data_IF_277111634267
#
_entry.id   IF_277111634267
#
_cell.length_a   1.000
_cell.length_b   1.000
_cell.length_c   1.000
_cell.angle_alpha   90.00
_cell.angle_beta   90.00
_cell.angle_gamma   90.00
#
_symmetry.space_group_name_H-M   'P 1'
#
loop_
_entity.id
_entity.type
_entity.pdbx_description
1 polymer ?
#
# COMPACT_ATOMS: atom_id res chain seq x y z
N UNK A 1 -55.15 10.96 -4.15
CA UNK A 1 -55.98 10.36 -3.65
C UNK A 1 -57.56 9.72 -4.70
N UNK A 2 -56.62 9.19 -5.36
CA UNK A 2 -57.52 8.20 -6.44
C UNK A 2 -57.77 6.71 -5.73
N UNK A 3 -56.42 6.39 -4.88
CA UNK A 3 -56.63 5.38 -4.58
C UNK A 3 -56.92 4.83 -2.78
N UNK A 4 -57.18 5.71 -2.11
CA UNK A 4 -57.55 5.87 -0.53
C UNK A 4 -56.12 5.28 -0.06
N UNK A 5 -54.88 5.72 -0.16
CA UNK A 5 -53.84 5.47 0.12
C UNK A 5 -53.16 6.64 1.16
N UNK A 6 -52.80 5.93 2.23
CA UNK A 6 -51.62 7.43 3.21
C UNK A 6 -50.31 7.17 2.23
N UNK A 7 -50.39 8.53 1.95
CA UNK A 7 -49.34 8.88 1.05
C UNK A 7 -47.74 8.70 2.30
N UNK A 8 -46.86 8.63 1.95
CA UNK A 8 -45.71 8.22 2.92
C UNK A 8 -44.75 9.44 2.98
N UNK A 9 -44.54 9.53 4.28
CA UNK A 9 -43.42 11.07 4.32
C UNK A 9 -42.47 10.57 3.10
N UNK A 10 -42.21 11.46 2.21
CA UNK A 10 -40.88 11.34 1.16
C UNK A 10 -39.84 12.64 1.63
N UNK A 11 -38.72 12.08 2.06
CA UNK A 11 -37.42 13.16 2.32
C UNK A 11 -36.34 12.72 1.28
N UNK A 12 -36.08 13.68 0.84
CA UNK A 12 -35.20 14.07 -0.66
C UNK A 12 -33.78 14.96 0.16
N UNK A 13 -32.70 13.91 -0.52
CA UNK A 13 -31.46 14.67 0.07
C UNK A 13 -30.54 15.03 -0.99
N UNK A 14 -29.86 15.65 -1.57
CA UNK A 14 -28.50 16.11 -2.17
C UNK A 14 -28.10 14.28 -2.74
N UNK A 15 -27.71 15.01 -4.07
CA UNK A 15 -26.86 13.71 -4.34
C UNK A 15 -25.27 13.42 -3.68
N UNK A 16 -24.89 12.76 -2.98
CA UNK A 16 -23.28 11.84 -2.92
C UNK A 16 -22.66 11.92 -3.80
N UNK A 17 -21.38 12.80 -4.21
CA UNK A 17 -20.44 13.07 -5.06
C UNK A 17 -18.91 11.87 -4.88
N UNK A 18 -18.19 11.98 -5.32
CA UNK A 18 -16.79 11.35 -5.34
C UNK A 18 -16.06 11.48 -6.16
N UNK A 19 -14.78 12.21 -6.16
CA UNK A 19 -13.99 12.84 -6.83
C UNK A 19 -12.58 12.23 -7.32
N UNK A 20 -12.62 11.37 -6.64
CA UNK A 20 -11.07 10.07 -6.00
C UNK A 20 -10.72 9.62 -7.86
N UNK A 21 -11.81 9.26 -8.05
CA UNK A 21 -11.83 8.33 -9.46
C UNK A 21 -11.50 9.56 -10.88
N UNK A 22 -10.95 8.74 -11.90
CA UNK A 22 -11.14 9.22 -13.02
C UNK A 22 -12.51 8.81 -13.92
N UNK A 23 -12.71 7.38 -13.40
CA UNK A 23 -13.88 6.92 -13.58
C UNK A 23 -15.43 7.44 -13.31
N UNK A 24 -16.14 7.84 -14.21
CA UNK A 24 -17.31 8.32 -13.44
C UNK A 24 -18.83 7.34 -13.08
N UNK A 25 -19.20 7.75 -11.27
CA UNK A 25 -20.16 6.81 -10.91
C UNK A 25 -21.33 6.94 -11.94
N UNK A 26 -21.04 6.16 -12.93
CA UNK A 26 -22.35 5.85 -13.90
C UNK A 26 -22.78 4.03 -14.34
N UNK A 27 -23.29 3.61 -13.91
CA UNK A 27 -23.47 2.24 -14.40
C UNK A 27 -22.83 2.04 -15.73
N UNK A 28 -23.76 2.42 -16.96
CA UNK A 28 -23.09 2.21 -18.17
C UNK A 28 -21.99 2.75 -18.02
N UNK A 29 -21.32 3.73 -17.70
CA UNK A 29 -20.07 4.34 -18.58
C UNK A 29 -19.44 3.37 -17.83
N UNK A 30 -19.28 2.89 -16.62
CA UNK A 30 -18.73 1.58 -15.84
C UNK A 30 -18.45 0.23 -17.18
N UNK A 31 -19.91 -0.25 -17.44
CA UNK A 31 -20.25 -1.65 -18.32
C UNK A 31 -19.45 -1.13 -19.66
N UNK A 32 -19.42 0.26 -20.44
CA UNK A 32 -18.79 0.60 -21.34
C UNK A 32 -17.23 0.17 -21.16
N UNK A 33 -17.07 0.30 -20.46
CA UNK A 33 -15.19 0.55 -20.27
C UNK A 33 -15.26 -0.83 -19.77
N UNK A 34 -15.57 -1.99 -19.41
CA UNK A 34 -15.48 -3.43 -19.06
C UNK A 34 -15.51 -3.95 -20.27
N UNK A 35 -17.13 -3.89 -21.36
CA UNK A 35 -17.14 -4.42 -22.41
C UNK A 35 -16.28 -4.07 -23.36
N UNK A 36 -15.47 -2.35 -23.56
CA UNK A 36 -13.98 -2.27 -24.32
C UNK A 36 -12.52 -3.05 -23.71
N UNK A 37 -12.76 -3.64 -22.59
CA UNK A 37 -11.56 -4.07 -22.11
C UNK A 37 -10.54 -2.53 -21.46
N UNK A 38 -10.95 -1.66 -21.19
CA UNK A 38 -10.83 -0.65 -20.48
C UNK A 38 -10.30 -0.50 -19.30
N UNK A 39 -11.04 -1.43 -18.67
CA UNK A 39 -11.45 -1.98 -16.87
C UNK A 39 -11.26 -3.78 -16.66
N UNK A 40 -10.50 -4.60 -16.18
CA UNK A 40 -10.71 -5.88 -15.88
C UNK A 40 -11.80 -6.12 -15.67
N UNK A 41 -12.50 -5.12 -14.91
CA UNK A 41 -13.96 -5.86 -14.16
C UNK A 41 -14.50 -4.90 -13.68
N UNK A 42 -15.44 -5.37 -13.50
CA UNK A 42 -16.40 -4.02 -12.12
C UNK A 42 -15.59 -4.26 -10.56
N UNK A 43 -14.97 -5.08 -10.25
CA UNK A 43 -13.82 -4.84 -9.05
C UNK A 43 -12.66 -4.18 -9.16
N UNK A 44 -12.35 -3.90 -10.88
CA UNK A 44 -11.17 -2.95 -10.99
C UNK A 44 -10.76 -1.67 -10.03
N UNK A 45 -9.73 -1.96 -9.32
CA UNK A 45 -9.22 -0.91 -8.43
C UNK A 45 -9.33 0.47 -8.94
N UNK A 46 -9.82 0.30 -10.51
CA UNK A 46 -9.80 2.35 -11.15
C UNK A 46 -11.78 2.32 -10.92
N UNK A 47 -12.63 1.70 -10.91
CA UNK A 47 -14.24 1.70 -11.05
C UNK A 47 -14.52 2.44 -9.66
N UNK A 48 -15.09 3.06 -8.97
CA UNK A 48 -15.64 3.82 -8.16
C UNK A 48 -17.22 2.85 -7.84
N UNK A 49 -16.40 1.49 -7.38
CA UNK A 49 -17.60 0.47 -7.26
C UNK A 49 -17.27 -0.43 -5.93
N UNK A 50 -18.55 -0.34 -5.11
CA UNK A 50 -18.30 -1.65 -4.03
C UNK A 50 -17.32 -2.77 -3.96
N UNK A 51 -17.89 -3.31 -4.87
CA UNK A 51 -16.86 -4.29 -5.58
C UNK A 51 -15.44 -4.22 -5.53
N UNK A 52 -14.76 -2.91 -5.91
CA UNK A 52 -13.92 -2.53 -6.31
C UNK A 52 -12.78 -2.04 -5.05
N UNK A 53 -14.16 -1.35 -3.88
CA UNK A 53 -13.53 -0.99 -2.76
C UNK A 53 -12.93 -2.52 -2.07
N UNK A 54 -13.75 -3.25 -2.07
CA UNK A 54 -13.88 -4.53 -1.29
C UNK A 54 -12.38 -5.19 -1.83
N UNK A 55 -12.21 -5.48 -3.15
CA UNK A 55 -11.06 -6.72 -4.16
C UNK A 55 -9.69 -5.37 -3.31
N UNK A 56 -10.16 -3.93 -3.20
CA UNK A 56 -8.67 -3.37 -2.42
C UNK A 56 -8.53 -3.42 -1.19
N UNK A 57 -9.50 -3.97 -0.11
CA UNK A 57 -9.21 -4.35 1.32
C UNK A 57 -10.07 -3.42 2.09
N UNK A 58 -11.28 -2.44 1.67
CA UNK A 58 -11.48 -1.90 2.40
C UNK A 58 -13.16 -2.10 2.86
N UNK A 59 -13.05 -1.96 4.17
CA UNK A 59 -13.85 -2.77 5.19
C UNK A 59 -15.59 -1.98 4.74
N UNK A 60 -16.20 -2.45 4.83
CA UNK A 60 -17.90 -1.67 4.52
C UNK A 60 -18.27 -0.67 5.55
N UNK A 61 -17.61 -1.33 6.81
CA UNK A 61 -17.73 -0.12 7.80
C UNK A 61 -17.52 0.79 7.96
N UNK A 62 -16.18 1.09 7.37
CA UNK A 62 -15.73 2.33 7.04
C UNK A 62 -16.22 3.39 6.00
N UNK A 63 -16.97 2.62 5.08
CA UNK A 63 -17.81 3.31 4.27
C UNK A 63 -19.33 3.44 4.27
N UNK A 64 -19.63 2.67 5.30
CA UNK A 64 -20.76 3.46 6.47
C UNK A 64 -20.73 4.95 7.87
N UNK A 65 -19.49 4.41 8.24
CA UNK A 65 -19.52 5.50 8.94
C UNK A 65 -18.35 6.87 8.54
N UNK A 66 -17.97 6.88 7.19
CA UNK A 66 -18.06 7.89 6.54
C UNK A 66 -19.14 8.95 6.24
N UNK A 67 -20.32 7.96 5.96
CA UNK A 67 -21.43 8.35 5.13
C UNK A 67 -22.35 8.44 6.30
N UNK A 68 -22.37 8.22 7.62
CA UNK A 68 -22.79 8.43 8.58
C UNK A 68 -22.13 10.21 9.32
N UNK A 69 -21.09 10.15 8.85
CA UNK A 69 -19.96 11.86 9.59
C UNK A 69 -20.49 12.39 8.58
N UNK A 70 -20.70 12.26 7.27
CA UNK A 70 -21.00 13.40 6.07
C UNK A 70 -22.59 13.83 6.75
N UNK A 71 -23.44 12.98 7.05
CA UNK A 71 -24.60 13.15 6.80
C UNK A 71 -25.55 13.73 6.03
N UNK A 72 -27.12 14.34 6.09
CA UNK A 72 -27.91 14.20 5.14
C UNK A 72 -28.00 15.49 5.02
N UNK A 73 -28.06 16.58 3.82
CA UNK A 73 -27.85 17.43 3.47
C UNK A 73 -29.13 17.47 2.14
N UNK A 74 -29.68 18.62 1.91
CA UNK A 74 -30.63 18.74 0.87
C UNK A 74 -30.38 19.83 -0.57
N UNK A 75 -28.78 20.15 -0.67
CA UNK A 75 -27.53 20.11 -1.00
C UNK A 75 -27.00 19.29 -1.62
N UNK A 76 -26.51 18.64 -3.15
CA UNK A 76 -25.18 18.13 -2.87
C UNK A 76 -24.05 18.27 -2.21
N UNK A 77 -23.47 17.13 -1.69
CA UNK A 77 -22.61 16.90 -0.43
C UNK A 77 -21.05 16.11 -1.92
N UNK A 78 -19.99 16.32 -1.44
CA UNK A 78 -18.89 15.82 -2.11
C UNK A 78 -18.57 14.65 -0.72
N UNK A 79 -18.44 13.18 -1.26
CA UNK A 79 -17.54 12.39 0.39
C UNK A 79 -16.45 12.43 -0.05
N UNK A 80 -15.51 13.10 0.76
CA UNK A 80 -14.06 12.88 0.64
C UNK A 80 -13.30 11.33 1.05
N UNK A 81 -13.00 10.70 0.17
CA UNK A 81 -12.51 9.24 0.14
C UNK A 81 -11.65 8.74 1.53
N UNK A 82 -10.82 10.35 1.22
CA UNK A 82 -9.80 10.06 2.84
C UNK A 82 -10.57 9.94 4.27
N UNK A 83 -12.45 10.41 4.45
CA UNK A 83 -12.99 9.82 5.58
C UNK A 83 -12.74 8.38 5.51
N UNK A 84 -13.32 8.01 4.33
CA UNK A 84 -13.29 6.32 4.28
C UNK A 84 -12.12 5.32 4.40
N UNK A 85 -10.31 5.86 3.80
CA UNK A 85 -9.51 5.24 4.30
C UNK A 85 -9.16 5.47 5.84
N UNK A 86 -9.51 7.11 6.36
CA UNK A 86 -9.03 6.98 7.98
C UNK A 86 -10.14 6.10 8.63
N UNK A 87 -11.35 5.99 8.41
CA UNK A 87 -12.28 4.82 9.25
C UNK A 87 -11.61 3.65 9.03
N UNK A 88 -11.36 3.55 7.64
CA UNK A 88 -10.47 1.77 7.47
C UNK A 88 -9.00 1.58 7.82
N UNK A 89 -8.60 2.21 8.01
CA UNK A 89 -7.44 1.97 8.79
C UNK A 89 -7.87 2.06 9.86
N UNK A 90 -8.58 2.70 11.26
CA UNK A 90 -8.50 2.50 12.19
C UNK A 90 -9.08 1.16 12.68
N UNK A 91 -9.78 0.62 11.37
CA UNK A 91 -10.16 -1.13 11.81
C UNK A 91 -9.42 -1.58 11.32
N UNK A 92 -7.91 -1.50 10.44
CA UNK A 92 -7.19 -2.84 9.95
C UNK A 92 -6.01 -2.41 10.64
N UNK A 93 -4.78 -1.15 10.61
CA UNK A 93 -3.71 -0.93 11.41
C UNK A 93 -3.10 -1.89 12.62
N UNK A 94 -3.94 -1.62 13.72
CA UNK A 94 -3.37 -2.85 14.57
C UNK A 94 -3.38 -4.29 14.28
N UNK A 95 -3.90 -5.00 13.18
CA UNK A 95 -3.63 -6.28 13.05
C UNK A 95 -3.27 -6.34 11.56
N UNK A 96 -2.97 -5.80 10.90
CA UNK A 96 -2.43 -5.90 9.71
C UNK A 96 -0.33 -5.70 9.84
N UNK A 97 0.48 -7.08 9.81
CA UNK A 97 1.48 -6.87 9.63
C UNK A 97 2.15 -6.05 8.97
N UNK A 98 3.49 -5.56 9.02
CA UNK A 98 4.36 -4.78 8.45
C UNK A 98 5.34 -5.66 7.26
N UNK A 99 5.32 -5.37 6.19
CA UNK A 99 6.54 -6.13 5.47
C UNK A 99 7.04 -5.04 4.33
N UNK A 100 8.22 -5.06 3.53
CA UNK A 100 9.11 -4.12 2.57
C UNK A 100 8.72 -4.44 1.15
N UNK A 101 8.00 -4.11 0.63
CA UNK A 101 8.21 -3.53 -1.22
C UNK A 101 9.11 -2.80 -1.98
N UNK A 102 9.88 -3.04 -2.49
CA UNK A 102 10.61 -2.27 -3.47
C UNK A 102 9.66 -2.33 -3.94
N UNK A 103 9.91 -0.50 -4.65
CA UNK A 103 8.91 -0.42 -6.23
C UNK A 103 10.24 -0.68 -7.41
N UNK A 104 10.21 -1.03 -8.40
CA UNK A 104 10.88 -1.50 -10.14
C UNK A 104 10.08 -0.64 -10.89
N UNK A 105 9.51 0.35 -10.78
CA UNK A 105 8.94 1.42 -12.31
C UNK A 105 9.54 2.78 -11.95
N UNK A 106 10.19 3.06 -12.71
CA UNK A 106 11.29 4.01 -13.06
C UNK A 106 10.26 5.13 -13.69
N UNK A 107 8.67 4.87 -14.09
CA UNK A 107 8.60 6.24 -14.60
C UNK A 107 7.32 6.85 -13.43
N UNK A 108 7.41 5.66 -12.22
CA UNK A 108 6.90 5.99 -11.05
C UNK A 108 7.75 6.88 -10.10
N UNK A 109 8.68 7.37 -10.22
CA UNK A 109 9.85 7.31 -9.40
C UNK A 109 10.45 6.32 -8.26
N UNK A 110 10.26 5.17 -9.16
CA UNK A 110 10.97 3.61 -8.64
C UNK A 110 11.75 3.59 -9.43
N UNK A 111 12.39 2.33 -9.24
CA UNK A 111 13.93 1.83 -9.77
C UNK A 111 14.24 1.32 -8.52
N UNK A 112 14.27 -0.27 -8.98
CA UNK A 112 14.85 -1.22 -7.86
C UNK A 112 16.72 -1.18 -8.25
N UNK A 113 17.58 -1.04 -7.02
CA UNK A 113 18.63 -1.00 -7.23
C UNK A 113 19.58 -1.65 -6.47
N UNK A 114 20.53 -2.86 -6.91
CA UNK A 114 20.48 -3.90 -6.57
C UNK A 114 21.97 -3.50 -5.83
N UNK A 115 22.07 -3.59 -4.49
CA UNK A 115 23.81 -2.92 -3.89
C UNK A 115 23.68 -4.45 -2.90
N UNK A 116 25.46 -4.59 -3.10
CA UNK A 116 25.99 -5.11 -2.47
C UNK A 116 26.17 -4.78 -1.13
N UNK A 117 26.04 -5.45 -0.05
CA UNK A 117 25.93 -5.33 1.53
C UNK A 117 27.22 -5.77 1.90
N UNK A 118 28.81 -5.19 2.36
CA UNK A 118 29.90 -5.13 2.93
C UNK A 118 29.64 -4.80 4.63
N UNK A 119 30.20 -6.05 5.40
CA UNK A 119 30.48 -5.89 6.90
C UNK A 119 29.41 -5.98 7.25
N UNK A 120 29.17 -5.79 8.97
CA UNK A 120 27.61 -6.05 9.65
C UNK A 120 27.34 -7.25 9.10
N UNK A 121 25.74 -6.89 10.48
CA UNK A 121 25.58 -8.52 10.48
C UNK A 121 24.82 -9.11 9.59
N UNK A 122 24.76 -10.70 9.44
CA UNK A 122 23.90 -11.67 7.99
C UNK A 122 22.70 -10.79 7.67
N UNK A 123 21.81 -10.37 8.73
CA UNK A 123 20.33 -9.89 8.42
C UNK A 123 19.86 -9.25 9.19
N UNK A 124 19.14 -8.35 8.58
CA UNK A 124 17.90 -7.33 9.19
C UNK A 124 17.23 -8.23 9.71
N UNK A 125 16.62 -7.36 11.26
CA UNK A 125 15.69 -7.76 12.08
C UNK A 125 14.43 -6.37 12.16
N UNK A 126 13.78 -6.65 11.40
CA UNK A 126 12.45 -5.46 11.52
C UNK A 126 11.31 -6.21 12.06
N UNK A 127 10.43 -5.29 13.40
CA UNK A 127 9.77 -6.00 13.88
C UNK A 127 8.71 -6.35 12.77
N UNK A 128 7.60 -6.97 12.99
CA UNK A 128 5.97 -7.76 12.17
C UNK A 128 5.53 -6.73 12.47
N UNK A 129 4.74 -5.70 13.63
CA UNK A 129 4.45 -4.46 14.17
C UNK A 129 4.72 -3.91 14.64
N UNK A 130 5.05 -2.22 14.50
CA UNK A 130 5.88 -1.27 15.37
C UNK A 130 5.60 -1.56 16.86
N UNK A 131 3.66 -1.40 17.01
CA UNK A 131 3.20 -1.43 18.39
C UNK A 131 2.82 -2.99 18.75
N UNK A 132 3.19 -4.11 18.51
CA UNK A 132 3.31 -5.29 18.64
C UNK A 132 4.27 -6.04 18.88
N UNK A 133 5.11 -5.84 19.78
CA UNK A 133 6.86 -6.44 20.40
C UNK A 133 6.25 -7.94 20.44
N UNK A 134 5.30 -8.08 20.79
CA UNK A 134 5.06 -10.20 20.95
C UNK A 134 4.46 -10.88 19.95
N UNK A 135 4.05 -10.22 18.78
CA UNK A 135 4.95 -10.16 17.23
C UNK A 135 5.78 -10.70 16.95
N UNK A 136 6.86 -10.55 17.43
CA UNK A 136 8.47 -10.62 17.37
C UNK A 136 8.85 -9.93 16.22
N UNK A 137 9.86 -10.29 14.91
CA UNK A 137 10.56 -9.85 14.34
C UNK A 137 11.20 -10.44 13.27
N UNK A 138 11.07 -10.00 11.54
CA UNK A 138 11.31 -10.66 10.79
C UNK A 138 12.87 -10.69 10.57
N UNK A 139 13.05 -11.97 9.82
CA UNK A 139 14.78 -12.08 9.35
C UNK A 139 14.74 -11.67 8.07
N UNK A 140 15.20 -10.78 7.28
CA UNK A 140 16.05 -10.54 6.34
C UNK A 140 17.01 -10.53 6.14
N UNK A 141 17.60 -11.56 5.09
CA UNK A 141 19.26 -11.77 4.86
C UNK A 141 19.75 -10.51 3.45
N UNK A 142 20.60 -10.37 4.10
CA UNK A 142 21.93 -9.66 3.13
C UNK A 142 22.86 -10.05 2.52
N UNK A 143 23.06 -11.61 2.39
CA UNK A 143 23.83 -12.19 1.73
C UNK A 143 24.29 -11.66 0.84
N UNK A 144 23.05 -11.99 -0.15
CA UNK A 144 23.37 -11.74 -1.52
C UNK A 144 23.20 -9.91 -1.72
N UNK A 145 22.56 -9.43 -0.95
CA UNK A 145 22.94 -7.81 -1.28
C UNK A 145 21.37 -7.29 -1.01
N UNK A 146 21.09 -6.20 -1.26
CA UNK A 146 19.60 -5.71 -0.73
C UNK A 146 19.20 -5.12 -1.94
N UNK A 147 18.05 -4.93 -2.27
CA UNK A 147 17.39 -4.29 -3.42
C UNK A 147 16.90 -2.76 -2.44
N UNK A 148 16.74 -1.55 -2.96
CA UNK A 148 16.27 0.11 -2.57
C UNK A 148 16.10 0.23 -3.77
N UNK A 149 15.14 0.86 -3.76
CA UNK A 149 14.55 2.45 -4.25
C UNK A 149 15.35 3.41 -4.76
N UNK A 150 15.75 3.76 -6.12
CA UNK A 150 16.70 4.29 -6.57
C UNK A 150 17.14 5.42 -6.35
N UNK A 151 15.94 6.43 -5.49
CA UNK A 151 15.42 7.72 -5.27
C UNK A 151 15.62 7.61 -3.75
N UNK A 152 15.98 6.59 -3.01
CA UNK A 152 16.57 5.89 -1.85
C UNK A 152 17.68 6.39 -1.30
N UNK A 153 18.47 5.99 -2.42
CA UNK A 153 19.69 5.63 -1.94
C UNK A 153 20.53 7.60 -2.18
N UNK A 154 21.49 7.51 -1.19
CA UNK A 154 22.07 9.25 -1.37
C UNK A 154 23.25 8.89 -1.92
N UNK A 155 23.93 10.13 -2.37
CA UNK A 155 24.99 10.51 -3.27
C UNK A 155 26.18 9.72 -2.42
N UNK A 156 27.17 9.43 -2.93
CA UNK A 156 28.46 8.44 -2.54
C UNK A 156 29.26 9.12 -1.44
N UNK A 157 29.64 8.10 -0.93
CA UNK A 157 30.24 8.94 1.04
C UNK A 157 28.97 9.08 1.98
N UNK A 158 27.70 9.58 1.72
CA UNK A 158 26.98 9.61 2.47
C UNK A 158 26.00 8.44 3.13
N UNK A 159 24.96 8.65 4.15
CA UNK A 159 24.71 7.59 4.98
C UNK A 159 23.52 7.37 4.19
N UNK A 160 22.65 6.36 4.85
CA UNK A 160 21.38 5.99 5.08
C UNK A 160 21.09 4.96 5.80
N UNK A 161 19.96 4.81 6.39
CA UNK A 161 19.33 3.60 7.77
C UNK A 161 18.68 2.74 6.99
N UNK A 162 19.21 1.47 6.58
CA UNK A 162 18.28 0.60 6.39
C UNK A 162 17.36 -0.11 7.38
N UNK A 163 16.09 0.11 7.49
CA UNK A 163 15.03 -0.34 8.64
C UNK A 163 15.64 -1.71 8.81
N UNK A 164 15.88 -1.95 10.38
CA UNK A 164 15.90 -3.57 11.08
C UNK A 164 17.21 -3.56 10.61
N UNK A 165 18.15 -3.30 9.95
CA UNK A 165 19.55 -3.47 9.29
C UNK A 165 20.53 -2.71 10.10
N UNK A 166 20.22 -1.16 9.67
CA UNK A 166 21.52 -0.30 10.84
C UNK A 166 21.70 0.55 9.71
N UNK A 167 22.57 1.57 9.96
CA UNK A 167 23.30 2.37 9.16
C UNK A 167 24.72 1.27 8.25
N UNK A 168 23.99 2.19 6.82
CA UNK A 168 24.94 2.27 6.05
C UNK A 168 25.34 3.18 5.01
N UNK A 169 27.09 3.19 4.33
CA UNK A 169 27.86 4.76 3.65
C UNK A 169 27.46 3.90 2.28
N UNK A 170 26.53 4.86 1.47
CA UNK A 170 27.07 4.57 -0.27
C UNK A 170 28.30 4.42 -0.75
N UNK A 171 28.97 3.93 -1.28
CA UNK A 171 30.22 3.68 -2.17
C UNK A 171 30.16 3.41 -2.99
N UNK A 172 31.19 3.50 -3.90
CA UNK A 172 31.32 3.12 -5.35
C UNK A 172 30.98 1.46 -5.92
N UNK A 173 31.53 0.62 -4.90
CA UNK A 173 31.20 -0.93 -4.73
C UNK A 173 29.73 -1.49 -4.04
N UNK A 174 29.05 -0.41 -3.51
CA UNK A 174 27.67 -0.93 -2.95
C UNK A 174 27.23 -0.39 -1.60
N UNK A 175 26.94 -0.90 -0.67
CA UNK A 175 27.08 -0.48 0.92
C UNK A 175 27.93 -0.56 1.47
N UNK A 176 28.49 -0.18 2.41
CA UNK A 176 29.27 -0.43 3.63
C UNK A 176 28.86 -0.49 5.02
N UNK A 177 28.60 -1.24 5.69
CA UNK A 177 28.04 -1.30 7.09
C UNK A 177 28.75 -0.22 8.03
N UNK A 178 28.10 0.90 8.74
CA UNK A 178 28.94 1.88 9.84
C UNK A 178 28.16 1.54 10.82
N UNK A 179 29.41 0.86 12.16
CA UNK A 179 28.75 1.29 13.64
C UNK A 179 27.86 2.56 14.14
N UNK A 180 26.92 2.66 13.82
CA UNK A 180 26.73 3.97 14.31
C UNK A 180 24.80 3.57 15.16
N UNK A 181 24.74 4.24 16.14
CA UNK A 181 23.30 4.06 16.62
C UNK A 181 22.46 4.50 15.68
N UNK A 182 20.94 4.34 16.30
CA UNK A 182 19.90 4.80 14.86
C UNK A 182 19.72 5.82 15.86
N UNK A 183 20.03 7.12 16.98
CA UNK A 183 20.59 7.96 17.01
C UNK A 183 20.79 9.34 16.15
N UNK A 184 21.67 8.71 15.05
CA UNK A 184 22.53 9.35 13.84
C UNK A 184 21.17 9.83 12.65
N UNK A 185 19.98 9.15 12.78
CA UNK A 185 18.53 10.03 12.32
C UNK A 185 18.02 11.11 12.43
N UNK A 186 18.07 10.96 13.77
CA UNK A 186 17.81 12.46 14.39
C UNK A 186 18.64 13.21 14.29
N UNK A 187 20.05 12.92 15.18
CA UNK A 187 21.01 13.94 15.02
C UNK A 187 22.07 14.54 13.75
N UNK A 188 21.54 13.53 12.91
CA UNK A 188 22.55 13.86 11.32
C UNK A 188 21.63 13.82 10.62
N UNK A 189 20.32 13.96 10.56
CA UNK A 189 19.13 13.58 9.32
C UNK A 189 19.50 12.21 8.36
N UNK A 190 20.20 10.82 9.00
CA UNK A 190 20.48 9.87 8.22
C UNK A 190 18.84 9.53 8.06
N UNK A 191 17.88 9.39 6.71
CA UNK A 191 17.04 8.83 6.18
C UNK A 191 16.96 7.39 6.42
N UNK A 192 15.67 7.30 6.79
CA UNK A 192 15.17 5.68 7.14
C UNK A 192 14.46 5.20 5.66
N UNK A 193 15.30 3.96 5.21
CA UNK A 193 14.72 3.63 4.40
C UNK A 193 14.02 1.80 4.18
N UNK A 194 13.27 1.74 3.17
CA UNK A 194 12.88 0.31 3.38
C UNK A 194 13.79 -0.49 2.41
N UNK A 195 13.51 -1.84 2.35
CA UNK A 195 14.52 -2.22 1.54
C UNK A 195 14.46 -4.12 1.96
N UNK A 196 14.68 -4.70 0.39
CA UNK A 196 14.03 -6.21 0.38
C UNK A 196 15.92 -7.33 -0.21
N UNK A 197 15.81 -8.34 0.20
CA UNK A 197 17.02 -9.38 0.39
C UNK A 197 17.45 -9.27 -1.30
N UNK A 198 18.28 -9.00 -1.99
CA UNK A 198 18.00 -9.40 -3.51
C UNK A 198 18.38 -11.04 -3.74
N UNK A 199 18.69 -11.62 -3.17
CA UNK A 199 18.26 -13.37 -3.55
C UNK A 199 17.63 -13.96 -3.23
N UNK A 200 16.28 -13.28 -2.91
CA UNK A 200 14.94 -14.21 -2.29
C UNK A 200 13.83 -13.44 -2.78
N UNK A 201 13.80 -11.88 -2.71
CA UNK A 201 12.87 -10.95 -2.96
C UNK A 201 12.27 -11.71 -4.43
N UNK A 202 10.65 -11.83 -3.83
CA UNK A 202 9.17 -12.04 -4.67
C UNK A 202 8.63 -10.68 -5.34
N UNK A 203 8.78 -11.22 -6.87
CA UNK A 203 7.96 -10.56 -7.86
C UNK A 203 6.79 -10.02 -7.10
N UNK A 204 6.46 -8.59 -7.34
CA UNK A 204 4.95 -8.22 -6.75
C UNK A 204 4.66 -7.04 -7.69
N UNK A 205 3.29 -7.02 -8.10
CA UNK A 205 2.17 -6.39 -8.96
C UNK A 205 1.04 -5.95 -7.65
N UNK A 206 1.38 -3.93 -7.69
CA UNK A 206 0.18 -3.93 -6.55
C UNK A 206 -0.18 -2.76 -7.64
N UNK A 207 -2.11 -3.28 -8.13
CA UNK A 207 -3.18 -3.13 -8.35
C UNK A 207 -3.07 -1.78 -7.48
N UNK A 208 -3.44 -0.50 -8.58
CA UNK A 208 -3.85 0.82 -7.81
C UNK A 208 -4.64 0.98 -8.45
N UNK A 209 -5.36 2.68 -8.65
CA UNK A 209 -6.32 2.99 -8.92
C UNK A 209 -5.41 3.97 -10.20
N UNK A 210 -4.30 4.11 -9.66
CA UNK A 210 -3.95 5.31 -10.98
C UNK A 210 -2.97 3.89 -11.77
N UNK A 211 -2.85 2.77 -12.14
CA UNK A 211 -2.01 1.97 -12.90
C UNK A 211 -1.30 0.38 -12.10
N UNK A 212 -1.12 -0.27 -12.28
CA UNK A 212 0.01 -1.53 -11.65
C UNK A 212 1.27 -0.79 -11.28
N UNK A 213 1.49 -1.35 -10.15
CA UNK A 213 3.27 -0.87 -9.83
C UNK A 213 3.65 -2.07 -9.60
N UNK A 214 4.81 -2.50 -10.28
CA UNK A 214 5.24 -3.41 -10.06
C UNK A 214 6.76 -3.59 -9.16
N UNK A 215 7.10 -4.19 -8.40
CA UNK A 215 8.17 -4.60 -7.40
C UNK A 215 8.95 -5.76 -7.14
N UNK A 216 9.78 -5.94 -5.98
CA UNK A 216 10.22 -6.67 -5.35
C UNK A 216 9.62 -6.65 -3.65
N UNK A 217 8.86 -7.38 -3.18
CA UNK A 217 8.59 -7.71 -2.00
C UNK A 217 9.63 -8.72 -1.39
N UNK A 218 9.69 -8.68 0.40
CA UNK A 218 9.86 -9.38 0.72
C UNK A 218 10.29 -10.81 0.75
N UNK A 219 10.56 -12.10 1.59
CA UNK A 219 10.23 -13.43 0.94
C UNK A 219 9.05 -13.60 2.07
N UNK A 220 9.04 -12.79 2.85
CA UNK A 220 7.89 -13.53 3.74
C UNK A 220 6.46 -13.62 3.38
N UNK A 221 6.21 -12.26 2.39
CA UNK A 221 4.77 -12.21 1.58
C UNK A 221 4.18 -13.16 0.63
N UNK A 222 5.12 -14.00 0.35
CA UNK A 222 4.72 -15.47 -0.24
C UNK A 222 3.67 -16.48 0.89
N UNK A 223 4.32 -15.96 1.88
CA UNK A 223 3.40 -17.09 2.83
C UNK A 223 2.23 -16.57 3.60
N UNK A 224 1.78 -15.33 3.36
CA UNK A 224 0.33 -14.71 3.16
C UNK A 224 -0.73 -15.52 2.54
N UNK A 225 -2.08 -15.55 3.08
CA UNK A 225 -3.14 -16.32 2.20
C UNK A 225 -3.43 -15.04 1.54
N UNK A 226 -4.56 -15.39 0.37
CA UNK A 226 -5.37 -14.49 -0.59
C UNK A 226 -6.68 -13.83 1.03
N UNK A 227 -6.58 -12.64 0.57
CA UNK A 227 -7.62 -11.43 1.40
C UNK A 227 -6.88 -11.36 2.79
N UNK A 228 -5.47 -11.63 3.06
CA UNK A 228 -5.02 -11.24 3.99
C UNK A 228 -4.79 -9.52 4.26
N UNK A 229 -4.54 -8.77 4.74
CA UNK A 229 -4.07 -7.60 4.61
C UNK A 229 -2.52 -7.31 5.13
N UNK A 230 -1.90 -6.28 4.62
CA UNK A 230 -0.54 -6.07 4.70
C UNK A 230 -0.31 -4.82 4.89
N UNK A 231 0.76 -4.08 5.63
CA UNK A 231 1.17 -2.72 5.36
C UNK A 231 2.50 -2.83 4.60
N UNK A 232 3.01 -2.35 3.34
CA UNK A 232 4.10 -2.08 2.64
C UNK A 232 4.63 -0.76 3.62
N UNK A 233 5.64 -1.06 4.30
CA UNK A 233 6.53 0.17 4.88
C UNK A 233 6.51 1.09 3.30
N UNK A 234 6.24 2.95 4.16
CA UNK A 234 6.38 4.01 3.24
C UNK A 234 5.44 3.64 1.63
N UNK A 235 5.08 2.31 1.32
CA UNK A 235 3.62 2.60 -0.08
C UNK A 235 2.57 2.94 0.85
N UNK A 236 2.01 2.11 1.85
CA UNK A 236 0.64 2.28 2.17
C UNK A 236 -0.03 0.63 2.56
N UNK A 237 -1.31 0.45 2.71
CA UNK A 237 -1.92 -1.07 2.76
C UNK A 237 -2.45 -1.67 1.79
N UNK A 238 -2.08 -2.73 1.72
CA UNK A 238 -2.51 -3.58 0.57
C UNK A 238 -3.16 -5.11 0.95
N UNK A 239 -3.87 -5.48 0.41
CA UNK A 239 -4.51 -6.90 0.23
C UNK A 239 -3.70 -7.80 -1.04
N UNK A 240 -3.36 -9.05 -0.29
CA UNK A 240 -3.14 -10.04 -1.26
C UNK A 240 -4.32 -10.51 -1.97
N UNK A 241 -4.33 -10.68 -2.85
CA UNK A 241 -5.16 -11.33 -3.83
C UNK A 241 -5.31 -12.43 -4.25
N UNK A 242 -3.42 -13.22 -4.72
CA UNK A 242 -3.21 -14.33 -5.07
C UNK A 242 -1.49 -14.29 -5.06
N UNK A 243 -1.42 -15.35 -5.17
CA UNK A 243 0.04 -15.75 -5.54
C UNK A 243 0.11 -16.55 -7.16
N UNK A 244 0.69 -15.73 -7.97
CA UNK A 244 0.52 -16.67 -9.58
C UNK A 244 2.03 -17.03 -9.59
N UNK A 245 2.19 -18.10 -10.51
CA UNK A 245 3.14 -18.62 -11.06
C UNK A 245 4.57 -17.54 -10.85
N UNK A 246 4.70 -16.59 -11.70
CA UNK A 246 5.35 -15.72 -11.56
C UNK A 246 5.49 -14.21 -10.51
N UNK A 247 4.98 -14.10 -9.69
CA UNK A 247 4.27 -12.79 -9.27
C UNK A 247 3.49 -12.60 -8.18
N UNK A 248 3.61 -12.34 -7.12
CA UNK A 248 2.38 -12.11 -6.32
C UNK A 248 1.28 -10.71 -6.63
N UNK A 249 0.15 -11.19 -6.47
CA UNK A 249 -0.90 -10.11 -6.63
C UNK A 249 -1.57 -9.34 -6.29
N UNK A 250 -1.50 -7.95 -5.44
CA UNK A 250 -2.02 -7.68 -4.79
C UNK A 250 -2.48 -6.21 -5.04
N UNK A 251 -4.03 -5.73 -3.99
CA UNK A 251 -5.03 -4.57 -4.38
C UNK A 251 -4.56 -3.62 -3.38
N UNK A 252 -4.11 -2.65 -4.10
CA UNK A 252 -3.54 -1.21 -3.10
C UNK A 252 -4.94 -0.33 -2.39
N UNK A 253 -5.09 -0.24 -0.95
CA UNK A 253 -6.03 0.02 0.02
C UNK A 253 -6.01 1.31 -0.31
N UNK A 254 -4.81 2.38 0.74
CA UNK A 254 -5.10 3.44 0.83
C UNK A 254 -3.52 3.80 1.48
N UNK A 255 -3.20 4.98 1.84
CA UNK A 255 -1.84 5.49 2.26
C UNK A 255 -2.13 4.85 3.58
#
# INVERSE_FOLDING_TARGET
>A
DYFGWEYPEVIHWGHVQIDEYDVALSTSTIAELVDSDELDGWDDPRAPTVASLRRRGIRGEAIVEAMIELGTSTSNVDLATSAIYSHNRALIDDGTDRAFLVRDDSDQGGGAVESAVRGGPEAGRPPVHPEHEDRGRRQLSVEDGVLVEASDLPPEGDRVWLKGYGCVRRTSEGLEWVDADIDVTREEGVDIVHWVPAGDAVPLRLRTMDGDVHGHAEPGVAGYDPDEMLQFERVGFARIDAHEDVETVAYFAHR
#
